data_IF_161699458740
#
_entry.id   IF_161699458740
#
_cell.length_a   1.000
_cell.length_b   1.000
_cell.length_c   1.000
_cell.angle_alpha   90.00
_cell.angle_beta   90.00
_cell.angle_gamma   90.00
#
_symmetry.space_group_name_H-M   'P 1'
#
loop_
_entity.id
_entity.type
_entity.pdbx_description
1 polymer ?
#
# COMPACT_ATOMS: atom_id res chain seq x y z
N UNK A 1 -0.43 -18.49 68.41
CA UNK A 1 -1.49 -18.52 67.61
C UNK A 1 -1.94 -17.36 67.17
N UNK A 2 -2.46 -17.24 66.12
CA UNK A 2 -2.88 -16.45 64.82
C UNK A 2 -2.41 -15.17 64.51
N UNK A 3 -1.50 -14.94 63.43
CA UNK A 3 -1.65 -13.88 62.09
C UNK A 3 -0.80 -14.26 61.27
N UNK A 4 -1.06 -14.73 60.28
CA UNK A 4 -0.01 -14.50 59.00
C UNK A 4 -1.18 -15.30 57.91
N UNK A 5 -2.62 -15.71 58.04
CA UNK A 5 -3.33 -16.27 57.16
C UNK A 5 -4.00 -15.65 56.64
N UNK A 6 -4.64 -13.88 57.09
CA UNK A 6 -5.42 -13.03 56.59
C UNK A 6 -4.85 -12.47 55.46
N UNK A 7 -3.14 -12.22 54.54
CA UNK A 7 -3.28 -11.18 53.99
C UNK A 7 -3.25 -11.66 52.49
N UNK A 8 -3.36 -12.59 52.37
CA UNK A 8 -3.05 -13.32 50.81
C UNK A 8 -4.61 -13.22 50.06
N UNK A 9 -5.56 -13.21 50.79
CA UNK A 9 -7.18 -13.83 50.35
C UNK A 9 -7.31 -12.03 49.78
N UNK A 10 -7.34 -10.78 50.52
CA UNK A 10 -7.66 -9.87 50.13
C UNK A 10 -7.00 -9.17 48.84
N UNK A 11 -6.37 -9.48 48.81
CA UNK A 11 -5.27 -9.41 48.13
C UNK A 11 -5.49 -9.97 46.16
N UNK A 12 -6.24 -11.11 46.34
CA UNK A 12 -6.53 -11.66 44.96
C UNK A 12 -8.00 -10.81 44.31
N UNK A 13 -8.64 -11.02 45.74
CA UNK A 13 -10.53 -10.23 45.00
C UNK A 13 -10.04 -8.37 44.22
N UNK A 14 -8.78 -7.59 44.57
CA UNK A 14 -8.66 -6.50 44.07
C UNK A 14 -8.37 -6.38 43.06
N UNK A 15 -7.33 -7.57 42.10
CA UNK A 15 -7.11 -7.80 41.18
C UNK A 15 -7.73 -8.18 40.21
N UNK A 16 -9.15 -8.85 40.21
CA UNK A 16 -9.85 -9.42 39.68
C UNK A 16 -11.01 -7.98 39.34
N UNK A 17 -10.93 -7.10 39.94
CA UNK A 17 -12.19 -5.63 39.95
C UNK A 17 -11.26 -4.47 38.62
N UNK A 18 -9.86 -4.73 38.88
CA UNK A 18 -9.30 -3.78 38.07
C UNK A 18 -9.21 -4.20 36.35
N UNK A 19 -9.37 -5.89 36.22
CA UNK A 19 -9.30 -5.65 34.28
C UNK A 19 -10.37 -5.26 33.82
N UNK A 20 -11.91 -5.23 34.41
CA UNK A 20 -12.85 -4.83 33.92
C UNK A 20 -12.89 -3.15 34.05
N UNK A 21 -12.20 -2.58 33.85
CA UNK A 21 -11.95 -0.99 33.55
C UNK A 21 -11.78 -0.86 32.87
N UNK A 22 -10.38 -1.40 32.10
CA UNK A 22 -9.68 -1.46 31.27
C UNK A 22 -10.31 -1.56 29.88
N UNK A 23 -11.71 -2.19 29.53
CA UNK A 23 -12.25 -2.14 28.38
C UNK A 23 -11.42 -0.59 27.51
N UNK A 24 -10.27 -0.96 26.84
CA UNK A 24 -10.00 -0.53 25.91
C UNK A 24 -11.41 -0.15 24.68
N UNK A 25 -11.55 1.00 24.30
CA UNK A 25 -12.04 1.52 23.48
C UNK A 25 -11.49 1.71 22.04
N UNK A 26 -11.24 0.37 21.40
CA UNK A 26 -10.20 0.87 20.67
C UNK A 26 -11.38 1.01 19.58
N UNK A 27 -11.79 2.09 19.04
CA UNK A 27 -12.65 2.76 18.51
C UNK A 27 -11.55 2.13 17.23
N UNK A 28 -12.25 1.83 16.03
CA UNK A 28 -11.74 1.19 15.00
C UNK A 28 -11.74 2.33 14.05
N UNK A 29 -10.30 2.78 13.92
CA UNK A 29 -10.17 4.34 13.18
C UNK A 29 -10.08 3.68 11.71
N UNK A 30 -11.11 4.47 11.14
CA UNK A 30 -11.40 4.31 9.64
C UNK A 30 -10.13 4.94 8.69
N UNK A 31 -9.37 4.57 7.54
CA UNK A 31 -8.58 5.05 6.66
C UNK A 31 -9.29 5.89 5.99
N UNK A 32 -8.98 7.24 5.81
CA UNK A 32 -9.28 8.64 4.70
C UNK A 32 -9.61 7.69 3.73
N UNK A 33 -10.64 7.49 2.67
CA UNK A 33 -10.27 7.34 1.16
C UNK A 33 -10.15 8.85 0.58
N UNK A 34 -9.14 8.87 -0.25
CA UNK A 34 -8.76 10.40 -1.33
C UNK A 34 -9.57 10.46 -2.21
N UNK A 35 -9.76 11.54 -1.95
CA UNK A 35 -10.70 11.91 -3.25
C UNK A 35 -9.47 11.59 -4.96
N UNK A 36 -10.27 11.66 -5.84
CA UNK A 36 -9.09 11.33 -6.96
C UNK A 36 -8.52 12.67 -7.52
N UNK A 37 -8.81 13.91 -7.33
CA UNK A 37 -7.96 15.01 -7.16
C UNK A 37 -7.39 15.27 -6.87
N UNK A 38 -7.24 14.71 -5.66
CA UNK A 38 -5.82 14.74 -4.10
C UNK A 38 -4.77 14.15 -5.09
N UNK A 39 -4.99 12.58 -6.08
CA UNK A 39 -3.82 11.97 -6.18
C UNK A 39 -3.44 12.07 -7.97
N UNK A 40 -4.50 12.81 -8.64
CA UNK A 40 -4.43 13.35 -10.36
C UNK A 40 -2.94 13.81 -10.19
N UNK A 41 -2.35 14.15 -11.68
CA UNK A 41 -1.16 14.53 -12.14
C UNK A 41 -0.33 13.38 -12.15
N UNK A 42 1.17 14.03 -12.56
CA UNK A 42 2.47 12.72 -12.99
C UNK A 42 2.73 12.46 -11.94
N UNK A 43 2.74 11.24 -11.75
CA UNK A 43 3.64 9.95 -11.22
C UNK A 43 5.01 9.32 -11.93
N UNK A 44 5.73 9.23 -11.30
CA UNK A 44 7.30 8.59 -11.55
C UNK A 44 6.57 7.14 -10.78
N UNK A 45 6.99 6.58 -12.33
CA UNK A 45 7.31 4.65 -11.60
C UNK A 45 8.71 4.58 -11.81
N UNK A 46 9.11 3.56 -11.51
CA UNK A 46 10.44 3.20 -10.91
C UNK A 46 10.20 1.11 -11.00
N UNK A 47 10.77 0.20 -11.53
CA UNK A 47 11.03 -0.39 -11.64
C UNK A 47 12.50 -1.10 -11.26
N UNK A 48 12.40 -1.76 -10.09
CA UNK A 48 13.24 -1.96 -8.98
C UNK A 48 13.25 -3.81 -8.90
N UNK A 49 14.28 -4.71 -8.93
CA UNK A 49 14.49 -5.56 -8.02
C UNK A 49 14.68 -5.55 -6.73
N UNK A 50 14.27 -6.57 -6.39
CA UNK A 50 14.26 -7.07 -4.56
C UNK A 50 16.00 -7.23 -4.13
N UNK A 51 16.58 -7.98 -5.23
CA UNK A 51 17.71 -8.53 -4.85
C UNK A 51 18.67 -8.42 -6.02
N UNK A 52 19.77 -8.27 -5.97
CA UNK A 52 20.73 -7.82 -7.42
C UNK A 52 21.15 -9.36 -7.59
N UNK A 53 20.20 -10.56 -7.98
CA UNK A 53 20.02 -11.69 -8.30
C UNK A 53 20.46 -11.30 -10.13
N UNK A 54 21.03 -12.29 -10.55
CA UNK A 54 21.34 -12.78 -12.37
C UNK A 54 20.45 -12.40 -12.91
N UNK A 55 19.42 -13.01 -12.40
CA UNK A 55 17.42 -13.14 -12.88
C UNK A 55 17.32 -11.63 -12.78
N UNK A 56 16.93 -11.35 -11.85
CA UNK A 56 16.60 -10.12 -11.11
C UNK A 56 17.13 -8.60 -12.38
N UNK A 57 18.44 -8.51 -12.62
CA UNK A 57 19.43 -8.31 -13.32
C UNK A 57 18.62 -8.26 -15.07
N UNK A 58 18.47 -9.56 -15.68
CA UNK A 58 18.17 -9.61 -16.99
C UNK A 58 16.77 -8.92 -16.91
N UNK A 59 15.79 -9.30 -16.40
CA UNK A 59 14.57 -8.28 -16.24
C UNK A 59 14.37 -7.53 -15.74
N UNK A 60 15.67 -6.46 -15.84
CA UNK A 60 15.39 -4.67 -15.32
C UNK A 60 16.13 -4.79 -17.20
N UNK A 61 16.56 -5.25 -17.48
CA UNK A 61 17.04 -5.15 -19.35
C UNK A 61 15.62 -4.25 -19.92
N UNK A 62 14.65 -4.31 -19.49
CA UNK A 62 13.62 -4.01 -20.30
C UNK A 62 13.52 -2.45 -20.59
N UNK A 63 13.05 -1.90 -21.65
CA UNK A 63 13.25 -0.33 -22.41
C UNK A 63 13.38 0.47 -21.47
N UNK A 64 12.94 0.78 -20.46
CA UNK A 64 12.66 1.85 -19.27
C UNK A 64 12.25 1.07 -17.99
N UNK A 65 13.21 0.94 -17.07
CA UNK A 65 13.63 0.94 -15.71
C UNK A 65 12.54 1.96 -15.19
N UNK A 66 11.83 3.14 -15.41
CA UNK A 66 11.49 4.19 -15.50
C UNK A 66 10.34 5.06 -16.32
N UNK A 67 9.01 5.14 -15.70
CA UNK A 67 8.00 5.70 -16.58
C UNK A 67 7.75 6.59 -15.90
N UNK A 68 6.98 7.81 -16.50
CA UNK A 68 6.10 8.68 -15.97
C UNK A 68 4.63 8.85 -16.56
N UNK A 69 4.27 8.57 -15.41
CA UNK A 69 2.60 8.10 -15.88
C UNK A 69 1.66 9.44 -15.32
N UNK A 70 0.59 9.74 -15.98
CA UNK A 70 -0.45 11.11 -16.27
C UNK A 70 -1.36 9.94 -15.77
N UNK A 71 -1.62 10.47 -14.39
CA UNK A 71 -3.34 10.09 -13.86
C UNK A 71 -4.14 10.88 -14.10
N UNK A 72 -4.76 10.79 -14.89
CA UNK A 72 -6.20 12.16 -15.22
C UNK A 72 -7.34 12.27 -13.91
N UNK A 73 -8.09 13.27 -14.21
CA UNK A 73 -8.93 13.51 -13.02
C UNK A 73 -10.17 12.60 -13.40
N UNK A 74 -10.49 12.10 -14.81
CA UNK A 74 -11.41 10.77 -14.94
C UNK A 74 -10.72 9.56 -14.65
N UNK A 75 -9.92 9.21 -13.70
CA UNK A 75 -9.43 7.95 -13.35
C UNK A 75 -9.47 6.78 -14.35
N UNK A 76 -8.28 7.94 -15.96
CA UNK A 76 -8.11 7.24 -16.73
C UNK A 76 -6.53 6.87 -16.53
N UNK A 77 -5.62 6.21 -17.21
CA UNK A 77 -3.86 6.67 -17.13
C UNK A 77 -3.71 7.12 -19.03
N UNK A 78 -3.15 8.41 -18.54
CA UNK A 78 -2.97 9.22 -20.00
C UNK A 78 -0.93 9.01 -20.16
N UNK A 79 -0.41 9.62 -20.46
CA UNK A 79 0.65 9.43 -20.94
C UNK A 79 2.18 8.70 -20.56
N UNK A 80 2.43 7.91 -20.88
CA UNK A 80 3.32 6.70 -20.06
C UNK A 80 2.36 5.57 -19.44
N UNK A 81 1.25 5.15 -19.79
CA UNK A 81 0.50 4.05 -19.17
C UNK A 81 0.99 2.71 -19.97
N UNK A 82 1.07 3.07 -21.75
CA UNK A 82 1.90 1.98 -22.49
C UNK A 82 3.38 1.94 -21.64
N UNK A 83 4.09 2.57 -21.37
CA UNK A 83 5.56 2.12 -21.18
C UNK A 83 5.26 1.57 -19.20
N UNK A 84 4.52 1.96 -18.79
CA UNK A 84 3.98 0.98 -17.57
C UNK A 84 3.17 -0.38 -17.54
N UNK A 85 2.70 -0.35 -18.49
CA UNK A 85 1.66 -2.05 -19.31
C UNK A 85 2.68 -2.36 -19.50
N UNK A 86 4.04 -2.24 -19.89
CA UNK A 86 5.16 -3.18 -20.08
C UNK A 86 5.67 -4.33 -18.92
N UNK A 87 5.19 -3.44 -17.96
CA UNK A 87 5.66 -4.31 -16.42
C UNK A 87 4.54 -5.52 -15.81
N UNK A 88 3.56 -4.99 -16.78
CA UNK A 88 2.20 -6.09 -15.86
C UNK A 88 1.89 -7.00 -16.61
N UNK A 89 2.86 -8.05 -17.10
CA UNK A 89 2.84 -9.43 -17.49
C UNK A 89 1.89 -9.85 -18.34
N UNK A 90 1.57 -8.31 -19.74
CA UNK A 90 0.82 -8.49 -20.77
C UNK A 90 -0.83 -7.98 -20.48
N UNK A 91 -0.75 -7.40 -19.16
CA UNK A 91 -2.23 -6.53 -18.94
C UNK A 91 -1.87 -5.15 -19.30
N UNK A 92 -2.89 -4.46 -19.97
CA UNK A 92 -2.76 -2.96 -20.51
C UNK A 92 -3.65 -1.61 -19.35
N UNK A 93 -2.72 -1.37 -18.40
CA UNK A 93 -3.01 0.15 -17.62
C UNK A 93 -3.75 0.78 -18.01
N UNK A 94 -5.54 1.00 -18.00
CA UNK A 94 -6.14 1.52 -18.52
C UNK A 94 -6.68 2.93 -17.51
N UNK A 95 -6.80 2.35 -16.29
CA UNK A 95 -7.27 3.29 -15.20
C UNK A 95 -6.47 3.41 -13.99
N UNK A 96 -6.96 3.91 -12.90
CA UNK A 96 -6.66 3.91 -11.22
C UNK A 96 -7.92 4.41 -11.04
N UNK A 97 -7.83 3.92 -9.08
CA UNK A 97 -8.99 4.30 -8.42
C UNK A 97 -8.12 4.23 -7.31
N UNK A 98 -8.36 5.27 -6.11
CA UNK A 98 -7.44 5.85 -5.13
C UNK A 98 -8.38 4.72 -4.11
N UNK A 99 -7.78 3.86 -3.28
CA UNK A 99 -8.05 2.74 -1.89
C UNK A 99 -8.02 3.71 -0.68
N UNK A 100 -8.33 3.05 0.46
CA UNK A 100 -7.80 3.82 1.52
C UNK A 100 -6.67 3.77 1.59
N UNK A 101 -5.37 2.62 1.77
CA UNK A 101 -4.30 2.03 1.73
C UNK A 101 -3.71 2.37 0.83
N UNK A 102 -3.94 2.88 -0.44
CA UNK A 102 -3.22 2.63 -1.87
C UNK A 102 -3.82 3.26 -2.79
N UNK A 103 -3.21 2.88 -3.86
CA UNK A 103 -4.37 3.20 -5.32
C UNK A 103 -3.99 1.52 -6.21
N UNK A 104 -5.62 1.06 -6.62
CA UNK A 104 -5.81 0.04 -7.99
C UNK A 104 -5.09 0.65 -9.23
N UNK A 105 -4.21 0.22 -9.93
CA UNK A 105 -4.19 0.37 -11.43
C UNK A 105 -5.22 -0.71 -12.16
N UNK A 106 -6.18 -0.44 -12.50
CA UNK A 106 -7.08 -1.13 -13.82
C UNK A 106 -6.75 -1.57 -15.07
N UNK A 107 -7.53 -2.54 -15.73
CA UNK A 107 -7.39 -2.88 -16.63
C UNK A 107 -8.29 -2.64 -18.02
N UNK A 108 -8.42 -3.58 -18.65
CA UNK A 108 -9.83 -3.78 -20.01
C UNK A 108 -11.04 -4.17 -18.59
N UNK A 109 -12.30 -3.26 -18.83
CA UNK A 109 -13.65 -3.55 -17.80
C UNK A 109 -13.28 -3.21 -16.41
N UNK A 110 -12.49 -2.21 -16.18
CA UNK A 110 -12.61 -2.14 -15.23
C UNK A 110 -11.68 -3.35 -13.65
N UNK A 111 -11.12 -4.07 -14.30
CA UNK A 111 -10.69 -5.09 -13.22
C UNK A 111 -9.34 -4.54 -12.61
N UNK A 112 -9.28 -5.10 -11.81
CA UNK A 112 -7.90 -4.74 -10.74
C UNK A 112 -6.76 -5.58 -11.18
N UNK A 113 -5.59 -5.16 -11.92
CA UNK A 113 -4.49 -5.55 -12.15
C UNK A 113 -3.60 -5.84 -10.94
N UNK A 114 -3.22 -4.52 -10.63
CA UNK A 114 -1.95 -3.93 -9.89
C UNK A 114 -2.70 -2.95 -8.53
N UNK A 115 -2.04 -3.38 -7.27
CA UNK A 115 -2.29 -2.79 -6.14
C UNK A 115 -1.25 -2.17 -5.84
N UNK A 116 -1.14 -0.31 -6.05
CA UNK A 116 -0.13 -0.05 -5.13
C UNK A 116 -0.19 0.54 -3.81
N UNK A 117 0.17 -0.35 -2.69
CA UNK A 117 -0.03 0.04 -1.33
C UNK A 117 1.33 1.38 -0.75
N UNK A 118 0.01 1.85 -0.53
CA UNK A 118 0.28 3.63 0.52
C UNK A 118 1.79 2.93 1.49
N UNK A 119 2.93 3.71 1.26
CA UNK A 119 3.73 3.60 2.35
C UNK A 119 3.94 4.69 2.71
N UNK A 120 3.84 6.49 2.22
CA UNK A 120 3.63 7.35 3.25
C UNK A 120 3.27 8.49 1.98
N UNK A 121 2.62 9.83 1.90
CA UNK A 121 1.85 10.25 1.08
C UNK A 121 2.88 10.52 0.02
N UNK A 122 2.38 10.68 -1.42
CA UNK A 122 3.13 10.47 -2.64
C UNK A 122 4.01 9.47 -2.72
N UNK A 123 4.39 8.53 -1.99
CA UNK A 123 4.96 7.39 -2.24
C UNK A 123 3.83 6.12 -2.09
N UNK A 124 4.17 4.84 -3.17
CA UNK A 124 3.52 4.00 -3.08
C UNK A 124 4.50 2.83 -3.81
N UNK A 125 3.50 1.02 -3.45
CA UNK A 125 4.46 0.53 -3.73
C UNK A 125 3.78 -0.61 -4.13
N UNK A 126 3.93 -1.54 -5.33
CA UNK A 126 3.74 -2.95 -5.20
C UNK A 126 4.79 -4.02 -5.57
N UNK A 127 4.62 -4.93 -5.10
CA UNK A 127 5.58 -6.60 -5.44
C UNK A 127 5.09 -7.28 -6.59
N UNK A 128 5.65 -7.37 -7.68
CA UNK A 128 5.34 -8.05 -8.81
C UNK A 128 5.86 -9.49 -8.73
N UNK A 129 5.35 -10.35 -9.22
CA UNK A 129 5.08 -11.79 -9.05
C UNK A 129 6.81 -12.49 -9.21
N UNK A 130 7.98 -11.72 -10.06
CA UNK A 130 9.24 -11.94 -10.64
C UNK A 130 9.79 -11.41 -9.71
N UNK A 131 10.04 -11.13 -8.73
CA UNK A 131 10.84 -10.54 -7.52
C UNK A 131 11.43 -9.05 -7.80
N UNK A 132 10.44 -8.12 -8.49
CA UNK A 132 10.58 -7.09 -8.95
C UNK A 132 9.54 -6.02 -7.74
N UNK A 133 9.67 -5.13 -7.39
CA UNK A 133 8.94 -4.19 -7.12
C UNK A 133 8.92 -2.80 -7.88
N UNK A 134 7.57 -2.49 -8.15
CA UNK A 134 7.05 -0.95 -8.89
C UNK A 134 7.44 0.28 -7.67
N UNK A 135 8.06 1.36 -7.66
CA UNK A 135 7.80 1.96 -6.62
C UNK A 135 7.10 3.39 -7.52
N UNK A 136 6.36 3.68 -7.25
CA UNK A 136 4.96 5.15 -7.40
C UNK A 136 5.72 6.46 -6.48
N UNK A 137 5.81 7.35 -7.35
CA UNK A 137 6.83 8.81 -6.71
C UNK A 137 5.49 9.83 -7.34
N UNK A 138 5.58 10.72 -6.63
CA UNK A 138 4.72 11.79 -6.79
C UNK A 138 5.73 13.06 -7.29
N UNK A 139 5.90 13.21 -8.90
CA UNK A 139 6.69 14.13 -9.73
C UNK A 139 6.23 15.76 -8.86
N UNK A 140 7.46 15.83 -8.40
CA UNK A 140 7.29 17.38 -7.68
C UNK A 140 7.32 18.35 -9.49
N UNK A 141 6.28 19.29 -9.34
CA UNK A 141 5.84 20.46 -10.55
C UNK A 141 7.15 21.35 -10.33
#
# INVERSE_FOLDING_TARGET
>A
MVQNAFTHRTTAWFLATLMIFFGETAMASSLKLADPSELAGKWQATLSAKDDSPESQALQDKPSNVCVIDFQQTQTLGEGASCFSAWLNGETAIGWFPEPDGIAITGNEGSKILFLSRQRDGSYKAALKSTLVITLVRQKQ
#
